data_IF_333816046817
#
_entry.id   IF_333816046817
#
_cell.length_a   1.000
_cell.length_b   1.000
_cell.length_c   1.000
_cell.angle_alpha   90.00
_cell.angle_beta   90.00
_cell.angle_gamma   90.00
#
_symmetry.space_group_name_H-M   'P 1'
#
loop_
_entity.id
_entity.type
_entity.pdbx_description
1 polymer ?
#
# COMPACT_ATOMS: atom_id res chain seq x y z
N UNK A 1 0.38 10.31 78.61
CA UNK A 1 1.40 10.49 77.58
C UNK A 1 1.65 9.65 76.89
N UNK A 2 1.78 8.73 76.93
CA UNK A 2 1.99 7.27 75.60
C UNK A 2 1.28 7.43 75.17
N UNK A 3 -0.21 7.06 75.08
CA UNK A 3 -1.75 7.34 74.16
C UNK A 3 -1.75 8.67 73.58
N UNK A 4 -0.75 9.82 73.64
CA UNK A 4 -1.31 11.13 73.03
C UNK A 4 0.19 11.03 71.95
N UNK A 5 1.14 10.38 72.17
CA UNK A 5 2.17 10.24 71.31
C UNK A 5 1.98 8.77 69.81
N UNK A 6 1.15 8.42 70.20
CA UNK A 6 0.82 7.26 69.32
C UNK A 6 -0.30 7.77 68.70
N UNK A 7 -1.08 8.85 69.16
CA UNK A 7 -2.14 9.07 67.95
C UNK A 7 -1.51 10.15 66.59
N UNK A 8 -0.60 10.86 67.36
CA UNK A 8 0.06 12.39 66.78
C UNK A 8 1.25 11.28 65.27
N UNK A 9 1.38 9.97 66.12
CA UNK A 9 2.45 9.40 64.98
C UNK A 9 1.58 8.75 64.22
N UNK A 10 0.03 8.08 64.16
CA UNK A 10 -0.84 7.58 63.08
C UNK A 10 -0.95 8.59 62.29
N UNK A 11 -1.11 10.47 62.59
CA UNK A 11 -1.78 11.54 61.85
C UNK A 11 -0.58 11.93 61.17
N UNK A 12 0.86 11.57 61.27
CA UNK A 12 2.18 12.00 61.20
C UNK A 12 2.07 11.05 59.57
N UNK A 13 1.48 9.81 59.72
CA UNK A 13 1.86 8.24 59.07
C UNK A 13 0.88 8.33 57.51
N UNK A 14 -0.04 8.76 58.36
CA UNK A 14 -1.42 9.31 57.11
C UNK A 14 -1.30 10.53 55.97
N UNK A 15 -0.41 11.22 56.69
CA UNK A 15 0.14 12.74 55.86
C UNK A 15 0.84 12.16 54.83
N UNK A 16 1.50 11.53 55.71
CA UNK A 16 3.36 10.95 54.63
C UNK A 16 2.41 10.11 53.47
N UNK A 17 1.41 8.76 53.70
CA UNK A 17 0.82 8.16 52.87
C UNK A 17 0.00 8.50 51.76
N UNK A 18 -0.49 9.56 52.08
CA UNK A 18 -1.59 10.42 51.52
C UNK A 18 -0.54 11.24 49.89
N UNK A 19 0.41 11.81 50.82
CA UNK A 19 1.45 12.47 49.67
C UNK A 19 2.20 11.88 48.87
N UNK A 20 2.18 10.37 49.18
CA UNK A 20 3.09 9.32 47.68
C UNK A 20 2.02 8.95 47.12
N UNK A 21 0.60 8.35 47.17
CA UNK A 21 -0.23 8.09 46.35
C UNK A 21 -0.28 9.59 45.13
N UNK A 22 -0.34 10.79 46.10
CA UNK A 22 -0.28 11.79 44.70
C UNK A 22 0.91 11.91 43.95
N UNK A 23 1.76 11.40 44.65
CA UNK A 23 3.36 11.38 43.48
C UNK A 23 3.41 10.44 42.23
N UNK A 24 3.08 8.66 42.56
CA UNK A 24 3.17 8.09 41.89
C UNK A 24 1.70 7.98 40.96
N UNK A 25 0.62 8.76 41.43
CA UNK A 25 -0.26 9.38 40.09
C UNK A 25 -0.06 10.35 38.99
N UNK A 26 0.89 11.15 39.66
CA UNK A 26 1.79 12.12 38.96
C UNK A 26 2.59 12.05 37.95
N UNK A 27 3.11 10.67 38.26
CA UNK A 27 4.04 9.97 37.68
C UNK A 27 3.89 9.21 36.45
N UNK A 28 2.79 8.71 36.78
CA UNK A 28 1.97 8.19 35.59
C UNK A 28 1.50 8.92 35.07
N UNK A 29 0.71 9.54 34.72
CA UNK A 29 0.48 10.39 34.30
C UNK A 29 1.65 11.62 33.28
N UNK A 30 2.37 11.61 33.99
CA UNK A 30 3.67 11.97 33.04
C UNK A 30 3.95 11.54 32.45
N UNK A 31 4.73 9.57 32.99
CA UNK A 31 4.80 8.67 31.90
C UNK A 31 3.71 8.62 30.29
N UNK A 32 2.58 8.85 31.14
CA UNK A 32 1.51 8.65 29.41
C UNK A 32 1.51 9.86 28.71
N UNK A 33 2.08 11.17 29.22
CA UNK A 33 1.95 12.04 28.93
C UNK A 33 3.82 12.15 27.55
N UNK A 34 4.42 11.65 28.18
CA UNK A 34 5.67 11.50 27.75
C UNK A 34 5.56 10.69 26.36
N UNK A 35 4.60 9.69 26.56
CA UNK A 35 4.47 8.64 25.38
C UNK A 35 3.09 9.05 24.16
N UNK A 36 1.99 9.58 24.89
CA UNK A 36 1.43 10.78 24.35
C UNK A 36 2.10 11.21 23.09
N UNK A 37 2.75 12.13 23.62
CA UNK A 37 4.50 12.71 22.57
C UNK A 37 4.69 12.24 21.35
N UNK A 38 5.41 11.07 21.87
CA UNK A 38 6.25 10.01 20.89
C UNK A 38 5.45 9.78 20.05
N UNK A 39 4.13 9.35 20.78
CA UNK A 39 3.03 8.55 19.17
C UNK A 39 2.21 10.05 18.39
N UNK A 40 2.44 11.19 19.08
CA UNK A 40 2.30 12.02 18.05
C UNK A 40 3.22 12.57 17.21
N UNK A 41 4.50 12.72 17.79
CA UNK A 41 5.54 12.58 16.67
C UNK A 41 5.84 11.75 15.38
N UNK A 42 5.40 10.35 16.27
CA UNK A 42 6.08 9.15 14.89
C UNK A 42 4.84 9.56 13.88
N UNK A 43 3.11 9.92 14.34
CA UNK A 43 2.28 10.30 13.54
C UNK A 43 2.25 11.34 12.85
N UNK A 44 2.93 12.77 13.04
CA UNK A 44 3.48 13.55 12.52
C UNK A 44 4.50 12.77 10.84
N UNK A 45 5.44 12.07 11.40
CA UNK A 45 6.27 11.58 10.65
C UNK A 45 5.48 11.03 9.35
N UNK A 46 4.56 9.98 9.65
CA UNK A 46 3.88 9.50 9.03
C UNK A 46 3.05 9.96 8.04
N UNK A 47 2.65 11.23 8.61
CA UNK A 47 1.95 12.37 7.56
C UNK A 47 2.69 12.95 6.69
N UNK A 48 3.98 13.15 7.10
CA UNK A 48 4.94 13.53 6.09
C UNK A 48 5.42 12.91 4.74
N UNK A 49 5.69 11.39 5.42
CA UNK A 49 6.31 11.02 4.71
C UNK A 49 5.17 10.34 3.42
N UNK A 50 3.92 10.28 4.24
CA UNK A 50 2.73 10.33 2.95
C UNK A 50 2.26 11.12 1.94
N UNK A 51 2.75 12.45 2.79
CA UNK A 51 2.32 13.54 1.85
C UNK A 51 3.50 13.49 0.76
N UNK A 52 4.71 13.29 1.49
CA UNK A 52 5.63 13.38 0.41
C UNK A 52 5.26 11.96 -0.62
N UNK A 53 4.87 10.81 -0.35
CA UNK A 53 4.66 9.26 -1.63
C UNK A 53 3.10 10.05 -2.17
N UNK A 54 2.54 10.81 -1.36
CA UNK A 54 1.58 11.50 -2.68
C UNK A 54 1.71 12.61 -3.71
N UNK A 55 2.80 13.38 -3.41
CA UNK A 55 3.52 14.30 -4.18
C UNK A 55 4.36 13.46 -5.39
N UNK A 56 4.73 12.34 -5.06
CA UNK A 56 5.62 11.59 -6.15
C UNK A 56 4.33 11.21 -6.93
N UNK A 57 3.29 10.33 -5.99
CA UNK A 57 2.71 9.45 -6.91
C UNK A 57 1.57 10.51 -8.15
N UNK A 58 1.90 12.11 -7.81
CA UNK A 58 0.89 12.98 -8.66
C UNK A 58 1.59 13.73 -9.54
N UNK A 59 3.29 13.37 -9.24
CA UNK A 59 3.86 13.98 -10.30
C UNK A 59 4.29 12.77 -11.42
N UNK A 60 4.28 11.69 -10.57
CA UNK A 60 4.44 10.63 -11.87
C UNK A 60 3.15 10.19 -12.85
N UNK A 61 2.12 10.65 -12.24
CA UNK A 61 0.21 10.79 -12.82
C UNK A 61 0.86 11.71 -13.36
N UNK A 62 1.30 13.09 -13.56
CA UNK A 62 1.39 13.98 -14.42
C UNK A 62 2.27 14.14 -15.93
N UNK A 63 3.34 13.26 -15.57
CA UNK A 63 4.23 12.38 -16.54
C UNK A 63 3.62 11.59 -17.32
N UNK A 64 2.91 10.72 -16.46
CA UNK A 64 1.93 9.53 -17.35
C UNK A 64 0.96 10.51 -18.81
N UNK A 65 0.16 11.40 -18.09
CA UNK A 65 -0.69 12.44 -18.57
C UNK A 65 0.06 12.96 -19.89
N UNK A 66 0.78 13.44 -19.39
CA UNK A 66 1.71 13.93 -20.93
C UNK A 66 1.73 13.30 -21.76
N UNK A 67 2.93 11.86 -21.30
CA UNK A 67 3.40 11.05 -22.82
C UNK A 67 1.73 10.12 -22.88
N UNK A 68 1.27 9.74 -22.21
CA UNK A 68 -0.23 9.62 -22.82
C UNK A 68 -0.89 9.96 -23.73
N UNK A 69 -0.95 11.53 -23.76
CA UNK A 69 -1.44 12.86 -24.87
C UNK A 69 -0.54 12.57 -26.07
N UNK A 70 1.19 12.44 -25.30
CA UNK A 70 2.13 12.32 -26.66
C UNK A 70 1.57 10.88 -27.27
N UNK A 71 1.74 10.21 -26.84
CA UNK A 71 0.95 9.09 -27.60
C UNK A 71 -0.41 8.61 -28.41
N UNK A 72 -1.51 9.39 -27.93
CA UNK A 72 -2.83 10.11 -28.38
C UNK A 72 -2.49 10.40 -29.73
N UNK A 73 -1.90 11.85 -29.62
CA UNK A 73 -1.24 12.77 -31.08
C UNK A 73 -0.43 11.58 -32.06
N UNK A 74 0.16 10.73 -31.19
CA UNK A 74 1.09 10.20 -32.45
C UNK A 74 0.10 9.06 -33.23
N UNK A 75 -0.18 8.76 -32.51
CA UNK A 75 -1.80 7.43 -32.96
C UNK A 75 -3.17 8.64 -33.73
N UNK A 76 -3.26 9.49 -33.30
CA UNK A 76 -4.20 10.58 -34.63
C UNK A 76 -3.31 10.98 -35.78
N UNK A 77 -1.90 11.36 -35.87
CA UNK A 77 -1.07 11.12 -36.78
C UNK A 77 -1.27 10.42 -38.02
N UNK A 78 -0.64 9.28 -37.34
CA UNK A 78 -0.93 7.74 -38.17
C UNK A 78 -2.11 7.46 -38.31
N UNK A 79 -3.10 7.89 -38.21
CA UNK A 79 -4.36 7.53 -38.82
C UNK A 79 -4.84 8.31 -39.79
N UNK A 80 -4.24 9.63 -39.45
CA UNK A 80 -4.28 10.63 -40.48
C UNK A 80 -4.06 10.34 -41.83
N UNK A 81 -2.76 10.09 -41.54
CA UNK A 81 -1.79 9.24 -42.22
C UNK A 81 -2.31 7.99 -43.55
N UNK A 82 -3.00 7.40 -42.79
CA UNK A 82 -3.35 6.23 -43.52
C UNK A 82 -4.76 6.30 -44.13
N UNK A 83 -5.67 7.41 -43.59
CA UNK A 83 -6.57 7.85 -44.12
C UNK A 83 -6.60 8.76 -45.74
N UNK A 84 -5.06 9.37 -45.86
CA UNK A 84 -5.10 10.02 -47.18
C UNK A 84 -4.03 9.10 -48.37
N UNK A 85 -3.71 7.31 -47.21
CA UNK A 85 -3.51 6.45 -48.47
C UNK A 85 -4.24 5.75 -48.69
N UNK A 86 -5.48 5.74 -48.14
CA UNK A 86 -6.81 4.90 -48.20
C UNK A 86 -7.89 5.10 -49.43
N UNK A 87 -7.63 6.53 -50.55
CA UNK A 87 -8.34 6.54 -51.21
C UNK A 87 -7.93 5.39 -52.69
N UNK A 88 -7.50 4.19 -52.45
CA UNK A 88 -6.94 3.34 -53.86
C UNK A 88 -7.05 2.03 -53.35
N UNK A 89 -7.47 1.33 -52.41
CA UNK A 89 -7.60 0.04 -52.34
C UNK A 89 -8.92 -0.12 -51.27
N UNK A 90 -9.77 -0.83 -51.72
CA UNK A 90 -10.91 -1.41 -51.16
C UNK A 90 -9.97 -3.12 -50.84
N UNK A 91 -9.98 -3.25 -49.85
CA UNK A 91 -9.88 -4.88 -49.40
C UNK A 91 -10.53 -5.08 -48.21
N UNK A 92 -11.21 -5.79 -48.00
CA UNK A 92 -11.89 -6.53 -46.87
C UNK A 92 -10.90 -7.51 -46.40
N UNK A 93 -10.30 -6.44 -45.12
CA UNK A 93 -9.59 -7.78 -43.94
C UNK A 93 -9.70 -7.05 -42.62
N UNK A 94 -10.16 -7.98 -41.96
CA UNK A 94 -10.38 -7.60 -40.65
C UNK A 94 -9.66 -8.08 -39.84
N UNK A 95 -8.36 -7.57 -40.33
CA UNK A 95 -6.66 -7.61 -39.32
C UNK A 95 -6.79 -6.34 -39.16
N UNK A 96 -6.78 -5.16 -38.39
CA UNK A 96 -6.31 -3.77 -37.70
C UNK A 96 -4.46 -4.35 -37.55
N UNK A 97 -3.69 -4.36 -38.03
CA UNK A 97 -1.99 -4.34 -37.63
C UNK A 97 -1.99 -3.89 -36.86
N UNK A 98 -2.66 -2.86 -35.99
CA UNK A 98 -2.08 -1.49 -35.34
C UNK A 98 -2.84 -1.93 -34.13
N UNK A 99 -3.49 -2.90 -33.80
CA UNK A 99 -4.19 -3.45 -32.47
C UNK A 99 -2.92 -4.31 -32.30
N UNK A 100 -2.59 -4.73 -33.18
CA UNK A 100 -1.19 -6.14 -32.59
C UNK A 100 -0.18 -5.41 -32.05
N UNK A 101 0.53 -4.48 -32.67
CA UNK A 101 1.24 -3.27 -31.91
C UNK A 101 1.20 -2.72 -30.50
N UNK A 102 -0.16 -2.18 -30.74
CA UNK A 102 -0.36 -2.02 -29.30
C UNK A 102 -0.29 -2.58 -28.05
N UNK A 103 -0.56 -4.26 -28.31
CA UNK A 103 -1.19 -5.10 -27.35
C UNK A 103 0.17 -5.83 -27.16
N UNK A 104 1.17 -6.02 -27.95
CA UNK A 104 2.66 -6.40 -27.61
C UNK A 104 3.23 -5.29 -27.43
N UNK A 105 2.71 -4.16 -27.01
CA UNK A 105 4.22 -3.23 -26.34
C UNK A 105 3.86 -2.71 -24.68
N UNK A 106 2.30 -2.92 -24.46
CA UNK A 106 1.90 -3.40 -23.55
C UNK A 106 2.34 -4.52 -22.50
N UNK A 107 1.97 -5.64 -23.07
CA UNK A 107 2.57 -6.73 -22.57
C UNK A 107 3.42 -7.11 -22.34
N UNK A 108 4.63 -6.22 -23.28
CA UNK A 108 5.86 -6.30 -22.89
C UNK A 108 6.46 -5.10 -21.43
N UNK A 109 6.00 -4.24 -21.70
CA UNK A 109 5.90 -3.48 -20.74
C UNK A 109 5.56 -4.19 -18.63
N UNK A 110 4.20 -4.84 -19.08
CA UNK A 110 3.42 -5.50 -17.80
C UNK A 110 4.65 -6.56 -17.53
N UNK A 111 4.98 -7.34 -18.55
CA UNK A 111 6.14 -8.43 -18.44
C UNK A 111 7.29 -7.92 -17.77
N UNK A 112 7.81 -6.94 -17.82
CA UNK A 112 9.17 -5.78 -17.24
C UNK A 112 8.60 -6.31 -15.83
N UNK A 113 7.47 -5.29 -15.60
CA UNK A 113 7.64 -5.07 -14.39
C UNK A 113 7.20 -6.04 -13.20
N UNK A 114 6.35 -7.07 -13.73
CA UNK A 114 6.68 -8.48 -13.23
C UNK A 114 7.65 -8.97 -12.68
N UNK A 115 8.60 -9.19 -13.98
CA UNK A 115 9.87 -9.64 -13.64
C UNK A 115 10.97 -9.17 -12.74
N UNK A 116 10.74 -7.70 -13.15
CA UNK A 116 11.18 -7.16 -11.85
C UNK A 116 10.74 -7.09 -10.50
N UNK A 117 9.84 -7.26 -10.46
CA UNK A 117 9.16 -7.78 -8.86
C UNK A 117 9.60 -9.46 -8.52
N UNK A 118 9.11 -9.78 -9.46
CA UNK A 118 10.23 -10.97 -9.10
C UNK A 118 11.18 -10.84 -8.34
N UNK A 119 12.29 -10.47 -8.97
CA UNK A 119 13.48 -10.81 -9.27
C UNK A 119 14.08 -9.65 -8.00
N UNK A 120 13.03 -8.77 -7.43
CA UNK A 120 13.28 -7.61 -5.94
C UNK A 120 13.11 -8.47 -4.84
N UNK A 121 11.22 -9.42 -5.19
CA UNK A 121 11.35 -10.75 -4.35
C UNK A 121 12.93 -11.36 -3.88
N UNK A 122 13.35 -11.99 -4.92
CA UNK A 122 14.52 -13.12 -4.80
C UNK A 122 15.68 -12.18 -3.87
N UNK A 123 15.50 -11.27 -3.79
CA UNK A 123 16.74 -10.11 -3.79
C UNK A 123 16.27 -10.23 -1.83
N UNK A 124 15.22 -10.48 -1.45
CA UNK A 124 14.90 -9.62 -0.38
C UNK A 124 14.75 -8.20 0.03
N UNK A 125 14.22 -7.51 -1.34
CA UNK A 125 13.94 -6.02 -1.53
C UNK A 125 12.75 -5.91 -1.54
N UNK A 126 11.84 -6.03 -0.51
CA UNK A 126 10.16 -6.22 -0.44
C UNK A 126 9.78 -4.69 -0.94
N UNK A 127 10.23 -3.86 -0.11
CA UNK A 127 9.61 -2.51 -0.21
C UNK A 127 9.70 -2.01 -1.73
N UNK A 128 10.72 -2.27 -2.72
CA UNK A 128 10.86 -1.67 -3.62
C UNK A 128 9.71 -3.14 -4.41
N UNK A 129 9.66 -3.75 -4.77
CA UNK A 129 9.08 -5.42 -5.22
C UNK A 129 7.65 -4.73 -4.70
N UNK A 130 7.31 -4.41 -3.54
CA UNK A 130 5.53 -3.87 -3.36
C UNK A 130 5.63 -2.54 -4.34
N UNK A 131 6.49 -1.67 -4.70
CA UNK A 131 6.21 -0.47 -4.86
C UNK A 131 5.85 -1.02 -6.49
N UNK A 132 6.65 -1.68 -7.23
CA UNK A 132 6.55 -2.02 -8.74
C UNK A 132 5.34 -2.68 -9.03
N UNK A 133 5.01 -4.21 -8.17
CA UNK A 133 3.57 -4.70 -8.08
C UNK A 133 2.36 -3.46 -7.79
N UNK A 134 2.70 -2.63 -7.34
CA UNK A 134 1.59 -1.48 -7.05
C UNK A 134 1.14 -0.85 -8.18
N UNK A 135 2.64 -0.68 -9.16
CA UNK A 135 2.87 0.05 -10.38
C UNK A 135 1.81 -0.74 -11.14
N UNK A 136 2.31 -2.12 -11.07
CA UNK A 136 1.60 -3.26 -12.54
C UNK A 136 0.15 -3.10 -12.20
N UNK A 137 -0.36 -3.23 -10.77
CA UNK A 137 -1.62 -3.13 -10.89
C UNK A 137 -2.38 -1.63 -11.60
N UNK A 138 -1.77 -1.01 -10.92
CA UNK A 138 -2.60 0.64 -11.36
C UNK A 138 -1.72 1.09 -12.89
N UNK A 139 -1.40 0.01 -13.68
CA UNK A 139 -1.02 0.52 -14.91
C UNK A 139 -1.41 -0.44 -15.75
N UNK A 140 -1.92 -1.87 -15.05
CA UNK A 140 -2.52 -3.13 -15.75
C UNK A 140 -3.54 -3.62 -15.21
N UNK A 141 -4.53 -2.91 -14.54
CA UNK A 141 -5.76 -3.66 -13.84
C UNK A 141 -6.34 -4.80 -14.68
N UNK A 142 -6.23 -5.23 -16.27
CA UNK A 142 -6.60 -6.08 -16.10
C UNK A 142 -5.87 -7.00 -17.63
N UNK A 143 -4.48 -6.72 -16.63
CA UNK A 143 -3.39 -7.53 -17.43
C UNK A 143 -3.02 -8.90 -16.69
N UNK A 144 -2.66 -9.95 -17.97
CA UNK A 144 -2.10 -10.81 -17.41
C UNK A 144 -1.42 -11.22 -16.22
N UNK A 145 -0.89 -10.40 -15.39
CA UNK A 145 -0.09 -10.96 -14.31
C UNK A 145 -0.54 -10.02 -13.00
N UNK A 146 -1.87 -9.49 -13.50
CA UNK A 146 -2.40 -8.74 -12.53
C UNK A 146 -2.77 -9.27 -10.97
N UNK A 147 -3.64 -10.68 -11.13
CA UNK A 147 -3.51 -11.11 -10.02
C UNK A 147 -2.58 -11.81 -9.37
N UNK A 148 -1.59 -11.94 -10.06
CA UNK A 148 -0.58 -12.58 -9.07
C UNK A 148 0.36 -11.32 -8.53
N UNK A 149 0.36 -10.13 -9.23
CA UNK A 149 0.39 -9.02 -8.62
C UNK A 149 0.00 -8.46 -7.31
N UNK A 150 -1.23 -8.48 -6.90
CA UNK A 150 -2.25 -8.25 -5.43
C UNK A 150 -1.27 -9.74 -4.80
N UNK A 151 -1.66 -10.73 -5.57
CA UNK A 151 -0.80 -12.07 -4.34
C UNK A 151 -0.08 -11.42 -3.67
N UNK A 152 1.07 -11.38 -4.79
CA UNK A 152 2.52 -11.27 -3.93
C UNK A 152 3.05 -10.50 -3.19
N UNK A 153 1.96 -8.92 -3.45
CA UNK A 153 1.73 -7.83 -3.03
C UNK A 153 1.02 -8.17 -1.37
N UNK A 154 0.34 -8.33 -1.58
CA UNK A 154 -0.05 -9.61 -0.26
C UNK A 154 0.15 -9.88 0.74
N UNK A 155 1.12 -10.71 0.23
CA UNK A 155 2.23 -11.28 1.01
C UNK A 155 3.43 -10.59 1.45
N UNK A 156 3.68 -9.67 0.94
CA UNK A 156 5.04 -9.25 0.79
C UNK A 156 4.83 -7.97 2.08
N UNK A 157 3.37 -7.46 2.69
CA UNK A 157 2.48 -7.01 3.63
C UNK A 157 2.28 -7.82 4.31
N UNK A 158 1.74 -9.40 4.29
CA UNK A 158 1.80 -9.53 5.65
C UNK A 158 3.19 -9.93 5.37
N UNK A 159 4.46 -10.71 5.16
CA UNK A 159 5.53 -10.81 6.20
C UNK A 159 6.51 -9.40 6.69
N UNK A 160 5.99 -8.53 6.13
CA UNK A 160 6.40 -7.03 7.02
C UNK A 160 5.48 -6.89 8.03
N UNK A 161 4.45 -7.62 8.38
CA UNK A 161 3.60 -7.56 9.67
C UNK A 161 2.71 -6.04 9.46
N UNK A 162 2.53 -5.82 7.89
CA UNK A 162 1.71 -4.80 7.80
C UNK A 162 0.34 -5.55 7.38
N UNK A 163 -0.42 -5.90 8.67
CA UNK A 163 -1.87 -7.23 8.59
C UNK A 163 -2.77 -5.78 7.58
N UNK A 164 -3.02 -4.71 8.23
CA UNK A 164 -4.19 -3.95 7.52
C UNK A 164 -3.99 -4.28 6.20
N UNK A 165 -2.44 -3.47 5.42
CA UNK A 165 -2.88 -3.32 4.41
C UNK A 165 -3.14 -4.81 3.19
N UNK A 166 -2.03 -5.36 3.81
CA UNK A 166 -2.33 -7.00 3.65
C UNK A 166 -3.77 -7.77 2.99
N UNK A 167 -4.91 -7.16 4.24
CA UNK A 167 -6.16 -7.25 4.32
C UNK A 167 -6.74 -6.85 3.18
N UNK A 168 -6.65 -5.47 2.80
CA UNK A 168 -7.15 -4.92 2.02
C UNK A 168 -6.78 -5.04 0.17
N UNK A 169 -5.48 -5.68 0.48
CA UNK A 169 -4.65 -6.25 -0.98
C UNK A 169 -5.90 -7.94 -1.08
N UNK A 170 -5.51 -8.46 -0.21
CA UNK A 170 -6.24 -10.01 -0.74
C UNK A 170 -7.49 -9.89 -0.77
N UNK A 171 -8.60 -8.89 -0.13
CA UNK A 171 -10.03 -8.46 -0.36
C UNK A 171 -10.33 -8.13 -1.57
N UNK A 172 -8.82 -6.89 -2.04
CA UNK A 172 -9.33 -6.56 -3.12
C UNK A 172 -9.29 -7.96 -4.65
N UNK A 173 -8.19 -8.46 -4.25
CA UNK A 173 -8.19 -9.41 -5.34
C UNK A 173 -9.54 -10.18 -5.19
N UNK A 174 -9.90 -10.85 -4.09
CA UNK A 174 -10.67 -11.66 -4.41
C UNK A 174 -12.16 -10.81 -5.18
N UNK A 175 -12.69 -9.67 -4.84
CA UNK A 175 -13.62 -8.75 -5.19
C UNK A 175 -13.63 -8.37 -6.61
N UNK A 176 -12.18 -8.18 -7.13
CA UNK A 176 -12.09 -7.84 -8.04
C UNK A 176 -11.78 -9.43 -9.21
N UNK A 177 -11.45 -10.02 -8.89
CA UNK A 177 -11.16 -11.47 -9.14
C UNK A 177 -11.83 -12.42 -8.51
N UNK A 178 -12.97 -12.75 -8.25
CA UNK A 178 -13.29 -13.83 -7.93
C UNK A 178 -13.31 -15.25 -7.81
N UNK A 179 -13.33 -15.70 -9.37
CA UNK A 179 -12.99 -16.77 -9.48
C UNK A 179 -11.59 -17.72 -10.07
N UNK A 180 -10.83 -16.67 -9.94
CA UNK A 180 -9.59 -16.88 -10.10
C UNK A 180 -8.76 -17.97 -9.41
N UNK A 181 -7.79 -18.53 -9.94
CA UNK A 181 -6.86 -19.74 -8.86
C UNK A 181 -6.33 -19.22 -8.02
N UNK A 182 -5.99 -18.12 -7.49
CA UNK A 182 -5.73 -17.87 -6.73
C UNK A 182 -6.40 -17.71 -5.02
N UNK A 183 -7.89 -17.48 -5.39
CA UNK A 183 -9.04 -17.19 -4.92
C UNK A 183 -8.75 -18.30 -3.60
N UNK A 184 -8.69 -19.29 -3.29
CA UNK A 184 -8.82 -20.22 -2.56
C UNK A 184 -7.74 -19.95 -1.42
N UNK A 185 -6.53 -19.71 -1.85
CA UNK A 185 -5.07 -19.65 -1.19
C UNK A 185 -5.27 -17.69 -0.26
N UNK A 186 -6.05 -17.02 -1.24
CA UNK A 186 -6.07 -15.64 -0.88
C UNK A 186 -7.54 -15.73 0.46
N UNK A 187 -8.18 -16.68 0.54
CA UNK A 187 -9.04 -16.62 1.93
C UNK A 187 -8.40 -17.30 2.53
N UNK A 188 -7.61 -18.21 2.89
CA UNK A 188 -6.84 -18.60 3.81
C UNK A 188 -6.20 -17.22 4.46
N UNK A 189 -5.21 -16.62 3.46
CA UNK A 189 -4.19 -15.66 3.79
C UNK A 189 -5.10 -15.02 4.82
N UNK A 190 -6.39 -13.88 4.23
CA UNK A 190 -7.27 -13.19 5.14
C UNK A 190 -7.82 -13.97 6.46
N UNK A 191 -7.78 -15.72 6.35
CA UNK A 191 -8.30 -15.87 8.00
C UNK A 191 -7.11 -15.91 8.53
N UNK A 192 -5.50 -15.89 8.41
CA UNK A 192 -4.76 -15.53 9.18
C UNK A 192 -3.95 -14.44 9.32
N UNK A 193 -4.61 -13.27 8.50
CA UNK A 193 -4.49 -11.40 8.43
C UNK A 193 -5.56 -11.51 10.08
N UNK A 194 -6.96 -12.09 9.70
CA UNK A 194 -7.64 -11.45 11.23
C UNK A 194 -7.14 -12.33 12.44
N UNK A 195 -6.85 -13.47 12.63
CA UNK A 195 -6.33 -13.94 13.50
C UNK A 195 -5.20 -12.60 13.99
N UNK A 196 -4.55 -12.40 13.26
CA UNK A 196 -3.39 -11.17 13.63
C UNK A 196 -3.68 -9.90 14.16
N UNK A 197 -5.26 -9.64 13.24
CA UNK A 197 -5.83 -8.04 13.37
C UNK A 197 -6.65 -8.39 14.75
N UNK A 198 -7.00 -9.49 15.69
CA UNK A 198 -7.59 -9.77 16.85
C UNK A 198 -6.85 -9.33 17.89
N UNK A 199 -5.53 -9.99 17.91
CA UNK A 199 -4.36 -9.68 18.84
C UNK A 199 -3.79 -8.26 19.44
#
# INVERSE_FOLDING_TARGET
MKKFFLIINILFFSEIFLSQSDQDALEILLDKLNKLEEEISNLSNKIDENNFDLQRIEESNQLRYVDLDKRIHQLETLILLSEEEAEDEFIDTEDNPLSGLISSSESEEEFSLWSNSLKLIENSRYSEAAENLRLLILSYPQGEYVIEAYFYLGDIYFQQQMFQDSFETFSSLILNFPDNKRSPESFYKLGLILIQLED
#
